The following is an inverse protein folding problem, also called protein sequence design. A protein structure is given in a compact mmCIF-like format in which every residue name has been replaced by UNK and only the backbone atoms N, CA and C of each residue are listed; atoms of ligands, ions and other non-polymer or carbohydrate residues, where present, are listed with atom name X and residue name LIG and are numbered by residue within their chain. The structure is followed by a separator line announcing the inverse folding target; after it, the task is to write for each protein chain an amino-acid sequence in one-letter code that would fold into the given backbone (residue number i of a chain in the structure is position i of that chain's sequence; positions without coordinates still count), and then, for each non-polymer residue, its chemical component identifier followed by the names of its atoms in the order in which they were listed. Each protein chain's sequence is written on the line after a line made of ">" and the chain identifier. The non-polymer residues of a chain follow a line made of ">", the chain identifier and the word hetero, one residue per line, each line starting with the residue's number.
data_IF_806577135219
#
_entry.id   IF_806577135219
#
_cell.length_a   1.000
_cell.length_b   1.000
_cell.length_c   1.000
_cell.angle_alpha   90.00
_cell.angle_beta   90.00
_cell.angle_gamma   90.00
#
_symmetry.space_group_name_H-M   'P 1'
#
loop_
_entity.id
_entity.type
_entity.pdbx_description
1 polymer ?
#
# COMPACT_ATOMS: atom_id res chain seq x y z
N UNK A 1 10.59 11.05 -1.08
CA UNK A 1 10.12 9.60 -0.91
C UNK A 1 10.66 8.35 -0.50
N UNK A 2 10.07 8.00 0.67
CA UNK A 2 10.51 6.94 1.24
C UNK A 2 10.79 5.34 -0.12
N UNK A 3 12.19 4.78 -0.15
CA UNK A 3 12.09 3.79 -1.11
C UNK A 3 11.53 2.44 -0.47
N UNK A 4 10.79 1.21 -1.54
CA UNK A 4 10.13 -0.09 -0.72
C UNK A 4 10.87 -0.48 -0.01
N UNK A 5 12.56 -0.53 -0.03
CA UNK A 5 13.19 -1.49 1.11
C UNK A 5 13.27 -0.13 2.48
N UNK A 6 12.91 1.00 2.32
CA UNK A 6 13.13 1.51 3.66
C UNK A 6 11.83 1.44 4.35
N UNK A 7 10.70 1.33 3.64
CA UNK A 7 9.63 1.26 4.24
C UNK A 7 9.36 -0.38 5.10
N UNK A 8 9.75 -1.67 4.09
CA UNK A 8 9.82 -2.54 4.48
C UNK A 8 10.99 -2.43 5.88
N UNK A 9 11.92 -1.99 5.79
CA UNK A 9 13.07 -2.01 7.24
C UNK A 9 12.39 -1.35 8.46
N UNK A 10 11.65 0.17 7.93
CA UNK A 10 10.87 0.65 9.23
C UNK A 10 9.84 -0.56 9.57
N UNK A 11 9.09 -0.84 9.09
CA UNK A 11 8.06 -1.50 9.38
C UNK A 11 8.57 -3.05 10.38
N UNK A 12 9.47 -3.10 9.72
CA UNK A 12 10.38 -4.25 10.66
C UNK A 12 10.96 -3.91 11.92
N UNK A 13 11.38 -2.77 12.23
CA UNK A 13 12.48 -2.07 13.15
C UNK A 13 10.88 -2.14 14.36
N UNK A 14 10.03 -1.92 14.04
CA UNK A 14 8.82 -1.80 15.19
C UNK A 14 8.38 -3.43 15.25
N UNK A 15 8.01 -3.84 14.44
CA UNK A 15 7.37 -5.13 14.33
C UNK A 15 8.42 -6.17 13.55
N UNK A 16 8.84 -6.93 14.04
CA UNK A 16 9.43 -8.05 13.43
C UNK A 16 9.16 -8.54 13.08
N UNK A 17 8.08 -9.12 13.64
CA UNK A 17 7.12 -10.35 12.94
C UNK A 17 5.93 -10.09 11.65
N UNK A 18 6.17 -8.46 10.94
CA UNK A 18 5.48 -8.34 9.89
C UNK A 18 5.87 -9.15 8.77
N UNK A 19 4.77 -9.45 8.11
CA UNK A 19 4.64 -9.90 6.85
C UNK A 19 5.24 -9.36 5.46
N UNK A 20 6.30 -8.78 5.66
CA UNK A 20 7.54 -8.55 4.55
C UNK A 20 7.32 -8.55 3.17
N UNK A 21 6.36 -10.13 2.92
CA UNK A 21 6.31 -10.33 1.43
C UNK A 21 4.82 -9.45 1.07
N UNK A 22 4.08 -9.88 2.11
CA UNK A 22 2.41 -9.42 2.21
C UNK A 22 2.86 -7.80 1.69
N UNK A 23 3.84 -6.79 2.22
CA UNK A 23 3.91 -5.00 2.04
C UNK A 23 4.69 -5.43 0.33
N UNK A 24 5.82 -6.14 0.31
CA UNK A 24 6.65 -6.00 -1.29
C UNK A 24 5.42 -6.40 -2.02
N UNK A 25 4.49 -7.22 -2.03
CA UNK A 25 2.98 -7.57 -3.13
C UNK A 25 2.63 -6.37 -2.85
N UNK A 26 2.23 -5.60 -2.22
CA UNK A 26 1.12 -4.84 -1.96
C UNK A 26 1.72 -3.56 -2.76
N UNK A 27 3.40 -3.44 -2.55
CA UNK A 27 4.12 -2.01 -3.20
C UNK A 27 4.32 -2.52 -4.49
N UNK A 28 4.52 -3.45 -5.12
CA UNK A 28 3.84 -4.23 -6.30
C UNK A 28 2.60 -4.02 -7.11
N UNK A 29 1.98 -4.28 -6.43
CA UNK A 29 0.62 -4.39 -7.17
C UNK A 29 0.12 -2.98 -7.16
N UNK A 30 -0.28 -2.13 -6.49
CA UNK A 30 0.08 -0.59 -6.19
C UNK A 30 0.73 -0.18 -7.57
N UNK A 31 1.73 0.30 -7.24
CA UNK A 31 2.79 0.42 -8.20
C UNK A 31 2.41 -0.23 -9.81
N UNK A 32 1.75 -1.34 -10.16
CA UNK A 32 1.14 -1.54 -11.47
C UNK A 32 -0.66 -0.83 -11.47
N UNK A 33 -0.77 -0.88 -10.91
CA UNK A 33 -2.35 -0.68 -11.07
C UNK A 33 -1.89 0.74 -11.41
N UNK A 34 -1.43 1.60 -10.31
CA UNK A 34 -1.47 3.32 -10.66
C UNK A 34 -0.34 3.62 -11.71
N UNK A 35 0.48 2.36 -12.43
CA UNK A 35 0.89 2.29 -13.81
C UNK A 35 1.74 3.62 -14.42
N UNK A 36 0.87 4.28 -15.36
CA UNK A 36 0.92 5.39 -16.06
C UNK A 36 -0.01 6.85 -15.59
N UNK A 37 -0.76 6.35 -14.40
CA UNK A 37 -1.31 7.91 -13.81
C UNK A 37 -0.63 9.04 -13.08
N UNK A 38 -0.74 9.77 -13.34
CA UNK A 38 -0.43 11.27 -12.96
C UNK A 38 -0.88 11.91 -12.23
N UNK A 39 -0.79 12.48 -11.05
CA UNK A 39 -1.13 13.42 -10.33
C UNK A 39 -1.18 14.65 -11.07
N UNK A 40 -2.00 15.65 -10.92
CA UNK A 40 -2.13 17.09 -11.44
C UNK A 40 -1.01 18.06 -11.38
N UNK A 41 -0.07 17.96 -10.71
CA UNK A 41 1.29 18.39 -10.72
C UNK A 41 2.56 17.75 -11.61
N UNK A 42 1.90 16.31 -12.59
CA UNK A 42 2.65 15.74 -13.44
C UNK A 42 3.33 14.79 -12.48
N UNK A 43 3.42 14.72 -11.58
CA UNK A 43 4.18 13.57 -10.68
C UNK A 43 3.70 11.86 -10.80
N UNK A 44 4.57 10.91 -10.93
CA UNK A 44 3.46 9.57 -10.18
C UNK A 44 2.88 9.54 -9.64
N UNK A 45 1.54 8.98 -9.67
CA UNK A 45 0.53 8.92 -8.55
C UNK A 45 0.45 8.00 -7.43
N UNK A 46 1.37 6.70 -7.91
CA UNK A 46 1.56 6.02 -7.01
C UNK A 46 2.72 6.33 -5.46
N UNK A 47 3.64 7.30 -6.03
CA UNK A 47 4.07 8.16 -4.77
C UNK A 47 3.37 8.89 -3.59
N UNK A 48 1.90 9.12 -4.09
CA UNK A 48 0.85 9.75 -2.50
C UNK A 48 1.04 7.94 -2.00
N UNK A 49 0.30 7.02 -2.46
CA UNK A 49 0.26 5.98 -1.22
C UNK A 49 1.42 5.20 -0.46
N UNK A 50 2.41 5.55 -1.58
CA UNK A 50 3.66 5.17 -0.86
C UNK A 50 4.17 6.45 0.30
N UNK A 51 3.55 7.78 0.30
CA UNK A 51 4.34 8.57 1.24
C UNK A 51 3.53 8.43 2.26
N UNK A 52 1.94 8.26 2.40
CA UNK A 52 1.26 7.70 3.54
C UNK A 52 1.54 6.43 4.12
N UNK A 53 1.90 5.30 3.54
CA UNK A 53 2.75 4.11 4.05
C UNK A 53 3.50 4.93 5.25
N UNK A 54 4.35 5.81 4.18
CA UNK A 54 5.95 5.88 5.09
C UNK A 54 5.32 7.14 6.06
N UNK A 55 3.84 7.89 6.45
CA UNK A 55 3.82 8.25 7.21
C UNK A 55 3.12 7.49 8.26
N UNK A 56 2.43 6.32 8.07
CA UNK A 56 1.82 5.11 8.83
C UNK A 56 2.86 4.71 9.91
N UNK A 57 4.23 4.48 8.92
CA UNK A 57 5.02 3.79 10.03
C UNK A 57 5.63 4.69 11.27
N UNK A 58 5.47 6.04 11.28
CA UNK A 58 5.88 7.27 12.41
C UNK A 58 4.68 6.47 13.46
N UNK A 59 3.90 5.77 13.21
CA UNK A 59 2.63 5.57 14.57
C UNK A 59 2.68 4.16 14.78
N UNK A 60 3.76 3.70 13.94
CA UNK A 60 3.61 1.90 14.27
C UNK A 60 2.45 1.07 13.92
N UNK A 61 1.73 1.00 13.18
CA UNK A 61 0.54 1.01 12.65
C UNK A 61 1.27 -0.94 12.29
N UNK A 62 -0.08 -2.02 12.06
CA UNK A 62 0.12 -3.15 12.12
C UNK A 62 0.43 -3.24 10.27
N UNK A 63 0.90 -4.68 9.69
CA UNK A 63 1.22 -4.95 8.45
C UNK A 63 -0.26 -4.77 7.21
N UNK A 64 -1.09 -4.73 8.12
CA UNK A 64 -2.67 -4.52 7.57
C UNK A 64 -2.78 -3.34 7.47
N UNK A 65 -2.15 -2.34 8.26
CA UNK A 65 -2.29 -0.60 8.17
C UNK A 65 -1.73 -0.34 7.13
N UNK A 66 -0.84 -0.57 6.97
CA UNK A 66 0.45 -0.52 5.96
C UNK A 66 0.22 -0.96 4.76
N UNK A 67 -0.62 -2.01 4.61
CA UNK A 67 -0.73 -2.76 2.92
C UNK A 67 -2.09 -1.80 2.43
N UNK A 68 -2.92 -1.83 3.13
CA UNK A 68 -4.02 -0.86 2.90
C UNK A 68 -3.71 0.46 2.49
N UNK A 69 -2.68 1.59 3.36
CA UNK A 69 -2.51 2.66 2.81
C UNK A 69 -1.99 2.51 1.17
N UNK A 70 -0.68 1.57 1.30
CA UNK A 70 -0.59 1.33 -0.43
C UNK A 70 -1.36 0.93 -1.03
N UNK A 71 -2.70 0.90 -0.98
CA UNK A 71 -3.69 0.05 -1.57
C UNK A 71 -5.28 0.83 -1.85
N UNK A 72 -5.10 1.97 -0.90
CA UNK A 72 -5.93 2.40 -0.72
C UNK A 72 -7.05 3.24 -2.30
N UNK A 73 -6.07 4.12 -2.96
CA UNK A 73 -6.84 4.55 -3.71
C UNK A 73 -6.81 3.36 -5.03
N UNK A 74 -6.44 2.17 -4.79
CA UNK A 74 -6.52 1.24 -6.21
C UNK A 74 -7.90 0.84 -6.66
N UNK A 75 -8.81 0.64 -5.77
CA UNK A 75 -10.31 0.34 -6.71
C UNK A 75 -11.24 1.32 -6.68
N UNK A 76 -10.64 2.33 -6.55
CA UNK A 76 -11.44 3.61 -7.10
C UNK A 76 -11.14 4.50 -7.92
N UNK A 77 -9.54 4.57 -8.39
CA UNK A 77 -8.83 5.17 -9.63
C UNK A 77 -8.02 4.35 -10.51
N UNK A 78 -8.32 2.80 -10.30
CA UNK A 78 -7.65 1.75 -11.12
C UNK A 78 -8.62 0.94 -11.72
N UNK A 79 -7.99 0.01 -12.65
CA UNK A 79 -8.57 -1.00 -12.40
C UNK A 79 -9.05 -2.54 -11.72
N UNK A 80 -8.34 -2.72 -10.68
CA UNK A 80 -8.01 -3.23 -9.66
C UNK A 80 -9.70 -3.63 -9.30
N UNK A 81 -9.50 -5.03 -9.29
CA UNK A 81 -10.79 -5.67 -8.94
C UNK A 81 -10.87 -6.13 -6.81
N UNK A 82 -12.17 -5.65 -6.49
CA UNK A 82 -12.45 -6.32 -4.62
C UNK A 82 -11.84 -7.97 -5.33
N UNK A 83 -11.95 -8.88 -6.14
CA UNK A 83 -11.99 -10.18 -5.82
C UNK A 83 -9.77 -10.18 -6.06
N UNK A 84 -9.59 -9.34 -7.00
CA UNK A 84 -8.13 -9.42 -6.58
C UNK A 84 -7.55 -8.82 -5.89
N UNK A 85 -7.89 -8.05 -4.84
CA UNK A 85 -7.40 -7.52 -3.17
C UNK A 85 -7.59 -8.55 -2.68
N UNK A 86 -9.12 -8.99 -2.25
CA UNK A 86 -9.28 -9.98 -1.41
C UNK A 86 -7.90 -11.58 -1.81
N UNK A 87 -8.24 -12.15 -2.55
CA UNK A 87 -6.95 -13.12 -2.95
C UNK A 87 -5.61 -13.50 -2.81
N UNK A 88 -5.18 -11.65 -2.76
CA UNK A 88 -4.23 -11.58 -2.61
C UNK A 88 -3.73 -10.95 -1.24
N UNK A 89 -4.55 -10.25 -0.89
CA UNK A 89 -4.10 -9.66 0.74
C UNK A 89 -5.36 -10.02 2.26
N UNK A 90 -6.60 -10.72 1.44
CA UNK A 90 -7.58 -10.79 2.56
C UNK A 90 -8.73 -10.23 2.58
N UNK A 91 -9.63 -10.88 3.40
CA UNK A 91 -10.76 -9.97 3.59
C UNK A 91 -10.51 -9.02 4.27
N UNK A 92 -9.76 -9.17 5.58
CA UNK A 92 -9.22 -7.66 6.29
C UNK A 92 -9.04 -6.88 5.57
N UNK A 93 -7.95 -6.72 4.87
CA UNK A 93 -7.38 -5.50 4.15
C UNK A 93 -8.61 -5.09 2.80
N UNK A 94 -9.45 -6.19 1.96
CA UNK A 94 -10.40 -5.56 1.58
C UNK A 94 -11.08 -4.65 2.42
N UNK A 95 -11.86 -4.84 3.37
CA UNK A 95 -12.77 -4.36 4.10
C UNK A 95 -12.16 -2.81 4.82
N UNK A 96 -11.51 -2.90 4.89
CA UNK A 96 -10.42 -2.10 5.54
C UNK A 96 -10.02 -0.98 4.30
N UNK A 97 -10.23 -1.31 3.00
CA UNK A 97 -10.00 -0.26 2.05
C UNK A 97 -11.23 0.23 1.50
N UNK A 98 -12.00 -0.69 1.58
CA UNK A 98 -14.10 -0.22 1.24
C UNK A 98 -14.07 0.67 2.10
N UNK A 99 -13.86 1.03 3.00
CA UNK A 99 -13.73 2.02 4.26
C UNK A 99 -13.63 2.95 4.20
N UNK A 100 -12.61 3.26 3.33
CA UNK A 100 -11.72 4.76 3.00
C UNK A 100 -12.70 5.60 2.22
#
# INVERSE_FOLDING_TARGET
>A
MIRQFELVETVKAYDPHADEDAINRAYVFALRAHGSQKRANGDPYFSHPLEVAGILTRYRLDTASIITALLHDTLEDTEATPEQVRRQFGEEVFQLIDGV
#
